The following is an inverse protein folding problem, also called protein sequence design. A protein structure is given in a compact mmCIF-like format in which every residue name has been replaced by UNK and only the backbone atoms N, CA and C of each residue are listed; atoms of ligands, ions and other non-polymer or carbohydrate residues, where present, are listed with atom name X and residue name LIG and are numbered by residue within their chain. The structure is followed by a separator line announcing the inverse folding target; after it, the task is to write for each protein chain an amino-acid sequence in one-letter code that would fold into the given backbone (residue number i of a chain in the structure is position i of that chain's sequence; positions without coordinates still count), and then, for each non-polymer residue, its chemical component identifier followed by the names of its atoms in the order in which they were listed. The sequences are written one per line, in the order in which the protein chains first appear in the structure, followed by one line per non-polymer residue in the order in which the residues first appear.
data_IF_941210299544
#
_entry.id   IF_941210299544
#
_cell.length_a   1.000
_cell.length_b   1.000
_cell.length_c   1.000
_cell.angle_alpha   90.00
_cell.angle_beta   90.00
_cell.angle_gamma   90.00
#
_symmetry.space_group_name_H-M   'P 1'
#
loop_
_entity.id
_entity.type
_entity.pdbx_description
1 polymer ?
#
# COMPACT_ATOMS: atom_id res chain seq x y z
N UNK A 1 -2.67 -10.49 25.53
CA UNK A 1 -3.31 -11.69 24.92
C UNK A 1 -4.63 -11.46 24.43
N UNK A 2 -5.05 -10.74 23.20
CA UNK A 2 -6.36 -10.37 22.83
C UNK A 2 -6.49 -11.66 22.19
N UNK A 3 -7.65 -12.09 22.89
CA UNK A 3 -8.83 -13.51 23.28
C UNK A 3 -10.25 -12.75 22.43
N UNK A 4 -9.55 -12.49 20.54
CA UNK A 4 -10.99 -12.53 19.62
C UNK A 4 -11.81 -13.55 19.67
N UNK A 5 -12.84 -13.87 20.51
CA UNK A 5 -14.27 -14.28 20.92
C UNK A 5 -14.24 -15.51 19.88
N UNK A 6 -14.49 -16.46 19.85
CA UNK A 6 -15.38 -17.95 19.75
C UNK A 6 -15.69 -18.41 18.58
N UNK A 7 -15.67 -17.13 17.80
CA UNK A 7 -16.78 -16.91 16.51
C UNK A 7 -15.75 -16.96 15.53
N UNK A 8 -15.76 -18.06 14.22
CA UNK A 8 -14.46 -18.17 13.49
C UNK A 8 -15.16 -17.19 11.97
N UNK A 9 -16.25 -16.60 12.08
CA UNK A 9 -16.76 -15.75 11.32
C UNK A 9 -15.97 -14.57 11.47
N UNK A 10 -15.99 -13.95 12.62
CA UNK A 10 -15.56 -12.82 12.64
C UNK A 10 -13.56 -12.92 13.16
N UNK A 11 -13.12 -13.79 13.85
CA UNK A 11 -11.62 -13.95 13.88
C UNK A 11 -10.79 -14.45 12.46
N UNK A 12 -11.92 -14.56 11.47
CA UNK A 12 -11.34 -15.05 10.03
C UNK A 12 -11.58 -14.41 8.64
N UNK A 13 -12.84 -13.87 8.68
CA UNK A 13 -13.09 -13.05 7.90
C UNK A 13 -13.16 -11.87 7.75
N UNK A 14 -13.14 -11.38 8.65
CA UNK A 14 -13.11 -9.77 9.21
C UNK A 14 -11.18 -9.32 8.61
N UNK A 15 -10.73 -10.16 8.96
CA UNK A 15 -9.30 -9.55 9.07
C UNK A 15 -8.84 -9.79 7.57
N UNK A 16 -9.37 -11.17 6.66
CA UNK A 16 -8.86 -11.46 5.25
C UNK A 16 -10.09 -10.58 4.31
N UNK A 17 -11.12 -9.93 5.05
CA UNK A 17 -11.77 -8.91 3.90
C UNK A 17 -11.11 -7.39 4.33
N UNK A 18 -10.64 -7.58 5.26
CA UNK A 18 -9.61 -5.83 5.49
C UNK A 18 -8.23 -5.63 4.79
N UNK A 19 -7.72 -7.11 4.50
CA UNK A 19 -6.46 -6.99 4.14
C UNK A 19 -6.70 -6.67 2.79
N UNK A 20 -7.70 -6.42 1.87
CA UNK A 20 -8.19 -6.36 0.70
C UNK A 20 -8.56 -5.04 0.49
N UNK A 21 -9.22 -4.53 1.65
CA UNK A 21 -9.01 -2.96 1.59
C UNK A 21 -7.89 -2.16 0.97
N UNK A 22 -6.73 -1.89 1.42
CA UNK A 22 -5.17 -1.62 0.83
C UNK A 22 -4.93 -1.73 -0.65
N UNK A 23 -5.67 -3.37 -1.53
CA UNK A 23 -5.55 -3.05 -2.37
C UNK A 23 -6.13 -2.74 -3.23
N UNK A 24 -7.24 -2.04 -2.96
CA UNK A 24 -8.09 -1.08 -3.37
C UNK A 24 -7.42 0.03 -4.00
N UNK A 25 -6.28 0.79 -3.62
CA UNK A 25 -5.48 1.90 -3.77
C UNK A 25 -4.98 2.05 -5.24
N UNK A 26 -4.45 0.73 -5.29
CA UNK A 26 -3.33 0.06 -6.63
C UNK A 26 -4.69 0.46 -7.71
N UNK A 27 -6.12 0.12 -7.60
CA UNK A 27 -7.20 0.52 -8.26
C UNK A 27 -7.59 1.64 -8.29
N UNK A 28 -7.50 2.50 -7.48
CA UNK A 28 -7.90 3.87 -7.94
C UNK A 28 -6.42 4.64 -8.42
N UNK A 29 -5.28 4.00 -8.29
CA UNK A 29 -4.22 4.49 -9.73
C UNK A 29 -4.29 5.41 -10.74
N UNK A 30 -5.50 4.33 -11.13
CA UNK A 30 -5.55 4.47 -12.72
C UNK A 30 -6.47 5.59 -12.80
N UNK A 31 -7.29 5.84 -12.18
CA UNK A 31 -7.83 7.51 -11.66
C UNK A 31 -6.80 8.75 -11.39
N UNK A 32 -5.98 8.09 -10.49
CA UNK A 32 -5.26 9.13 -10.04
C UNK A 32 -4.37 9.45 -10.87
N UNK A 33 -3.39 8.78 -11.75
CA UNK A 33 -2.39 9.19 -12.40
C UNK A 33 -2.38 10.01 -13.18
N UNK A 34 -4.06 10.47 -13.97
CA UNK A 34 -4.58 11.62 -14.92
C UNK A 34 -4.48 12.80 -13.86
N UNK A 35 -4.92 12.63 -12.27
CA UNK A 35 -4.94 13.75 -11.84
C UNK A 35 -3.92 14.71 -11.63
N UNK A 36 -3.04 13.69 -11.17
CA UNK A 36 -1.28 13.73 -10.89
C UNK A 36 -0.32 14.24 -12.26
N UNK A 37 -0.39 13.72 -12.95
CA UNK A 37 -0.35 14.20 -13.89
C UNK A 37 -0.25 15.73 -14.53
N UNK A 38 -2.17 15.94 -14.65
CA UNK A 38 -2.41 17.35 -14.93
C UNK A 38 -1.91 18.31 -13.68
N UNK A 39 -1.71 18.16 -12.26
CA UNK A 39 -1.19 18.95 -11.37
C UNK A 39 0.16 18.89 -11.41
N UNK A 40 1.18 17.74 -11.96
CA UNK A 40 2.23 17.97 -11.90
C UNK A 40 3.15 18.51 -13.55
N UNK A 41 2.07 18.83 -14.23
CA UNK A 41 2.28 18.98 -15.27
C UNK A 41 3.74 18.02 -16.31
N UNK A 42 3.47 16.74 -15.73
CA UNK A 42 4.37 15.52 -16.13
C UNK A 42 3.37 14.61 -17.16
N UNK A 43 4.35 13.94 -17.70
CA UNK A 43 3.44 12.50 -18.65
C UNK A 43 2.87 11.85 -18.06
N UNK A 44 1.54 11.14 -18.08
CA UNK A 44 1.18 10.01 -17.27
C UNK A 44 1.52 9.36 -17.36
N UNK A 45 2.08 8.26 -18.17
CA UNK A 45 3.52 7.42 -18.20
C UNK A 45 4.65 7.41 -17.75
N UNK A 46 5.19 8.82 -17.21
CA UNK A 46 6.00 8.55 -16.59
C UNK A 46 5.36 8.48 -14.60
N UNK A 47 3.95 9.14 -14.93
CA UNK A 47 3.55 8.47 -12.89
C UNK A 47 3.31 6.77 -13.07
N UNK A 48 2.91 6.50 -14.42
CA UNK A 48 2.82 4.80 -14.27
C UNK A 48 3.68 3.93 -14.04
N UNK A 49 5.24 4.64 -13.98
CA UNK A 49 6.42 4.18 -13.53
C UNK A 49 6.51 4.08 -12.30
N UNK A 50 5.77 4.73 -11.61
CA UNK A 50 6.12 4.90 -10.00
C UNK A 50 4.63 3.63 -9.57
N UNK A 51 3.92 3.23 -10.24
CA UNK A 51 3.12 2.48 -9.82
C UNK A 51 4.06 0.87 -10.30
N UNK A 52 4.55 0.90 -11.52
CA UNK A 52 5.64 -0.38 -11.63
C UNK A 52 6.61 -0.76 -11.17
N UNK A 53 7.33 0.90 -9.90
CA UNK A 53 8.07 0.57 -9.39
C UNK A 53 7.46 -0.02 -7.60
N UNK A 54 6.24 0.28 -7.48
CA UNK A 54 5.82 0.06 -6.25
C UNK A 54 5.10 -1.54 -6.21
N UNK A 55 4.85 -1.90 -7.24
CA UNK A 55 4.58 -3.34 -7.32
C UNK A 55 5.46 -4.36 -7.18
N UNK A 56 6.96 -4.09 -8.18
CA UNK A 56 7.69 -4.61 -8.12
C UNK A 56 8.38 -4.74 -6.44
N UNK A 57 8.35 -3.41 -6.08
CA UNK A 57 8.93 -3.87 -3.82
C UNK A 57 7.60 -4.73 -3.66
N UNK A 58 6.32 -4.04 -3.92
CA UNK A 58 5.43 -5.05 -2.97
C UNK A 58 5.94 -6.29 -3.16
N UNK A 59 6.03 -7.27 -4.43
CA UNK A 59 6.02 -8.53 -5.00
C UNK A 59 7.35 -9.20 -4.25
N UNK A 60 8.39 -8.25 -4.46
CA UNK A 60 9.50 -8.38 -3.64
C UNK A 60 9.37 -8.21 -2.37
N UNK A 61 8.90 -7.31 -1.88
CA UNK A 61 8.75 -7.80 0.16
C UNK A 61 8.27 -8.79 0.20
N UNK A 62 6.53 -9.63 -0.58
CA UNK A 62 5.77 -10.62 -0.41
C UNK A 62 7.31 -11.80 -0.20
N UNK A 63 7.87 -12.25 -1.36
CA UNK A 63 8.95 -12.90 -1.81
C UNK A 63 10.08 -12.93 -0.57
N UNK A 64 10.14 -12.23 0.40
CA UNK A 64 11.26 -12.44 1.49
C UNK A 64 10.49 -11.82 3.15
N UNK A 65 9.39 -11.26 2.82
CA UNK A 65 8.57 -11.33 4.19
C UNK A 65 8.02 -12.84 4.22
N UNK A 66 7.75 -14.35 3.53
CA UNK A 66 7.22 -14.75 4.07
C UNK A 66 7.42 -15.63 5.29
N UNK A 67 8.66 -15.80 5.61
CA UNK A 67 9.17 -16.71 6.87
C UNK A 67 9.39 -15.63 8.00
N UNK A 68 8.70 -14.19 7.94
CA UNK A 68 8.66 -13.25 8.91
C UNK A 68 7.21 -13.56 9.28
N UNK A 69 6.32 -13.58 8.44
CA UNK A 69 4.93 -14.05 8.29
C UNK A 69 4.19 -14.88 8.54
N UNK A 70 5.01 -16.12 8.96
CA UNK A 70 4.82 -17.60 9.65
C UNK A 70 5.02 -17.79 10.89
N UNK A 71 6.39 -16.60 11.36
CA UNK A 71 6.88 -16.48 12.53
C UNK A 71 5.94 -15.86 13.44
N UNK A 72 5.10 -14.89 12.84
CA UNK A 72 4.45 -13.87 13.94
C UNK A 72 3.43 -13.35 13.17
N UNK A 73 2.36 -13.70 12.65
CA UNK A 73 1.17 -12.78 11.72
C UNK A 73 0.47 -11.67 12.16
N UNK A 74 0.94 -11.28 13.41
CA UNK A 74 0.13 -10.35 13.91
C UNK A 74 1.59 -9.33 13.87
N UNK A 75 2.73 -8.98 14.51
CA UNK A 75 3.91 -8.45 14.03
C UNK A 75 4.02 -7.71 12.53
N UNK A 76 3.74 -9.27 11.59
CA UNK A 76 4.15 -8.97 10.25
C UNK A 76 2.70 -7.93 9.95
N UNK A 77 1.69 -8.12 10.33
CA UNK A 77 0.42 -7.41 9.76
C UNK A 77 0.46 -6.03 9.91
N UNK A 78 0.93 -5.40 11.73
CA UNK A 78 1.22 -4.01 11.96
C UNK A 78 1.79 -3.65 11.39
N UNK A 79 3.50 -4.19 10.81
CA UNK A 79 4.65 -3.89 10.15
C UNK A 79 4.08 -3.52 8.71
N UNK A 80 3.18 -4.30 8.20
CA UNK A 80 2.75 -3.82 7.27
C UNK A 80 1.83 -2.52 7.42
N UNK A 81 0.88 -2.87 7.87
CA UNK A 81 -0.10 -1.62 7.84
C UNK A 81 0.69 -0.20 8.49
N UNK A 82 1.39 -0.66 8.96
CA UNK A 82 2.54 1.12 9.34
C UNK A 82 2.85 1.49 8.13
N UNK A 83 3.57 0.50 7.16
CA UNK A 83 4.46 1.25 5.87
C UNK A 83 3.34 1.35 5.16
N UNK A 84 2.33 0.88 4.78
CA UNK A 84 1.22 1.54 4.03
C UNK A 84 1.11 2.56 4.29
N UNK A 85 0.44 2.85 5.38
CA UNK A 85 0.12 4.20 5.91
C UNK A 85 0.81 5.19 6.03
N UNK A 86 1.88 4.84 5.88
CA UNK A 86 3.02 6.18 5.67
C UNK A 86 3.39 6.08 4.56
N UNK A 87 3.49 5.42 3.75
CA UNK A 87 3.71 5.33 2.34
C UNK A 87 2.28 6.08 1.45
N UNK A 88 0.86 5.75 1.93
CA UNK A 88 0.23 6.62 1.06
C UNK A 88 -0.07 7.49 1.43
N UNK A 89 0.32 7.96 3.17
CA UNK A 89 0.29 9.33 3.67
C UNK A 89 1.14 10.68 3.09
N UNK A 90 2.62 9.22 3.39
CA UNK A 90 3.76 10.29 2.16
C UNK A 90 3.76 10.92 0.51
N UNK A 91 2.40 9.66 0.06
CA UNK A 91 2.45 10.11 -1.83
C UNK A 91 1.08 11.46 -1.40
N UNK A 92 0.29 11.49 -0.47
CA UNK A 92 -0.37 12.49 -0.19
C UNK A 92 -0.08 13.69 0.04
N UNK A 93 0.89 13.90 0.82
CA UNK A 93 2.00 15.23 1.25
C UNK A 93 2.89 15.59 -0.13
N UNK A 94 3.52 14.16 -1.08
CA UNK A 94 4.17 14.79 -2.03
C UNK A 94 3.20 15.19 -3.28
N UNK A 95 2.42 14.93 -3.26
CA UNK A 95 1.22 15.68 -4.58
C UNK A 95 0.88 17.35 -4.07
N UNK A 96 0.76 17.34 -2.65
CA UNK A 96 0.24 18.27 -2.09
C UNK A 96 1.65 19.61 -2.43
N UNK A 97 2.78 18.98 -2.56
CA UNK A 97 3.92 19.69 -2.49
C UNK A 97 4.36 19.55 -4.00
N UNK A 98 3.77 19.41 -5.13
CA UNK A 98 4.40 19.09 -6.63
C UNK A 98 5.53 18.97 -6.70
N UNK A 99 5.82 17.66 -5.67
CA UNK A 99 7.19 16.96 -5.58
C UNK A 99 7.21 15.59 -6.52
N UNK A 100 7.66 15.75 -7.68
CA UNK A 100 7.23 14.22 -8.59
C UNK A 100 8.33 13.36 -7.97
N UNK A 101 9.52 13.38 -7.05
CA UNK A 101 10.23 12.38 -6.51
C UNK A 101 9.78 11.60 -5.35
N UNK A 102 9.00 12.00 -4.84
CA UNK A 102 8.23 12.43 -3.73
C UNK A 102 7.18 10.93 -3.88
N UNK A 103 6.35 11.16 -4.31
CA UNK A 103 5.47 10.49 -4.99
C UNK A 103 6.24 8.52 -5.15
N UNK A 104 7.12 8.82 -6.27
CA UNK A 104 7.71 7.84 -6.56
C UNK A 104 8.59 6.47 -5.47
N UNK A 105 8.70 7.56 -4.79
CA UNK A 105 9.76 6.91 -2.99
C UNK A 105 8.50 6.93 -2.07
N UNK A 106 7.66 7.30 -1.60
CA UNK A 106 6.70 6.88 -0.68
C UNK A 106 5.39 5.61 -1.37
N UNK A 107 4.94 5.92 -2.58
CA UNK A 107 4.29 4.96 -3.27
C UNK A 107 4.75 3.56 -2.98
#
# INVERSE_FOLDING_TARGET
MARFTENRWTSAIIPALLIHIPIGTVYCWSVFKQLIAGRLHASPASVEWGFSLAIFFLGMSAAFAGPMVEKNIKKSALVSMVCFVVGFAGTGVSIALNFLPGVFICY
#
